data_IF_395171247874
#
_entry.id   IF_395171247874
#
_cell.length_a   1.000
_cell.length_b   1.000
_cell.length_c   1.000
_cell.angle_alpha   90.00
_cell.angle_beta   90.00
_cell.angle_gamma   90.00
#
_symmetry.space_group_name_H-M   'P 1'
#
loop_
_entity.id
_entity.type
_entity.pdbx_description
1 polymer ?
#
# COMPACT_ATOMS: atom_id res chain seq x y z
N UNK A 1 -4.47 -3.77 -22.02
CA UNK A 1 -5.41 -3.83 -20.58
C UNK A 1 -6.30 -4.65 -20.22
N UNK A 2 -6.43 -5.48 -19.26
CA UNK A 2 -7.96 -6.33 -18.97
C UNK A 2 -8.43 -5.31 -18.01
N UNK A 3 -10.03 -5.92 -17.73
CA UNK A 3 -10.92 -4.91 -17.08
C UNK A 3 -11.77 -5.71 -16.81
N UNK A 4 -12.93 -5.57 -16.28
CA UNK A 4 -14.35 -6.27 -15.86
C UNK A 4 -15.46 -5.23 -15.95
N UNK A 5 -16.41 -5.26 -16.80
CA UNK A 5 -16.98 -4.85 -16.68
C UNK A 5 -17.85 -3.77 -15.46
N UNK A 6 -17.68 -4.96 -14.32
CA UNK A 6 -18.04 -4.35 -13.00
C UNK A 6 -17.07 -3.33 -12.54
N UNK A 7 -15.61 -3.54 -12.96
CA UNK A 7 -14.75 -2.03 -12.69
C UNK A 7 -14.72 -1.10 -13.52
N UNK A 8 -15.41 -0.68 -14.55
CA UNK A 8 -16.40 0.29 -15.11
C UNK A 8 -17.37 0.73 -14.62
N UNK A 9 -17.93 -0.03 -14.09
CA UNK A 9 -19.33 -0.03 -13.32
C UNK A 9 -19.15 1.15 -12.09
N UNK A 10 -17.89 0.31 -11.34
CA UNK A 10 -17.41 0.71 -10.23
C UNK A 10 -16.86 2.59 -10.06
N UNK A 11 -16.17 2.43 -11.44
CA UNK A 11 -15.32 3.73 -11.42
C UNK A 11 -16.25 5.10 -11.83
N UNK A 12 -17.26 4.69 -12.91
CA UNK A 12 -18.45 5.50 -13.31
C UNK A 12 -18.89 5.99 -12.36
N UNK A 13 -19.47 5.05 -11.03
CA UNK A 13 -20.24 5.73 -9.84
C UNK A 13 -19.88 6.28 -9.50
N UNK A 14 -18.21 6.23 -9.29
CA UNK A 14 -17.71 6.93 -8.07
C UNK A 14 -17.63 8.69 -8.60
N UNK A 15 -17.79 8.67 -9.85
CA UNK A 15 -17.63 10.06 -10.38
C UNK A 15 -19.24 11.02 -9.78
N UNK A 16 -20.24 10.42 -9.42
CA UNK A 16 -21.17 10.88 -8.91
C UNK A 16 -20.87 11.48 -6.99
N UNK A 17 -21.79 12.57 -7.10
CA UNK A 17 -21.27 13.05 -5.82
C UNK A 17 -22.17 12.54 -4.73
N UNK A 18 -21.83 12.49 -3.37
CA UNK A 18 -22.13 11.41 -2.58
C UNK A 18 -21.86 10.18 -2.76
N UNK A 19 -21.15 9.32 -3.74
CA UNK A 19 -20.63 8.14 -3.80
C UNK A 19 -19.31 8.42 -3.60
N UNK A 20 -18.69 7.35 -2.50
CA UNK A 20 -17.47 7.19 -2.13
C UNK A 20 -16.83 5.53 -1.72
N UNK A 21 -15.71 5.66 -1.20
CA UNK A 21 -15.61 3.80 -1.07
C UNK A 21 -16.56 3.22 -0.21
N UNK A 22 -17.11 3.85 0.70
CA UNK A 22 -18.27 3.53 2.11
C UNK A 22 -19.42 3.09 1.28
N UNK A 23 -19.97 4.72 0.77
CA UNK A 23 -21.18 4.03 -0.42
C UNK A 23 -21.03 2.64 -1.11
N UNK A 24 -19.65 2.84 -2.19
CA UNK A 24 -19.94 1.28 -3.13
C UNK A 24 -19.86 0.41 -1.85
N UNK A 25 -18.84 -0.20 -0.94
CA UNK A 25 -18.86 -1.00 -0.28
C UNK A 25 -20.36 -1.97 0.46
N UNK A 26 -21.14 -0.90 1.11
CA UNK A 26 -22.56 -0.85 1.32
C UNK A 26 -23.73 -1.11 0.25
N UNK A 27 -23.41 -0.84 -1.00
CA UNK A 27 -24.41 -0.57 -1.94
C UNK A 27 -24.30 -0.86 -3.25
N UNK A 28 -22.88 -1.09 -3.82
CA UNK A 28 -22.59 -1.29 -4.64
C UNK A 28 -22.85 -3.17 -5.18
N UNK A 29 -23.40 -3.48 -6.01
CA UNK A 29 -23.66 -4.67 -6.57
C UNK A 29 -22.97 -5.22 -8.12
N UNK A 30 -21.98 -6.10 -8.37
CA UNK A 30 -21.76 -6.14 -9.55
C UNK A 30 -22.18 -6.59 -10.57
N UNK A 31 -23.73 -6.82 -10.68
CA UNK A 31 -24.71 -7.34 -11.10
C UNK A 31 -25.82 -6.32 -11.39
N UNK A 32 -25.24 -4.95 -10.89
CA UNK A 32 -26.34 -3.81 -10.99
C UNK A 32 -26.41 -3.41 -12.57
N UNK A 33 -27.83 -3.12 -12.93
CA UNK A 33 -27.70 -2.80 -14.32
C UNK A 33 -27.50 -1.18 -14.35
N UNK A 34 -27.36 -0.65 -15.47
CA UNK A 34 -27.08 0.62 -15.91
C UNK A 34 -28.40 1.93 -14.72
N UNK A 35 -29.00 0.89 -15.65
CA UNK A 35 -30.74 1.70 -14.80
C UNK A 35 -30.71 2.01 -13.47
N UNK A 36 -30.11 0.97 -13.09
CA UNK A 36 -30.02 1.04 -11.44
C UNK A 36 -28.74 1.47 -10.59
N UNK A 37 -27.46 1.82 -11.44
CA UNK A 37 -27.03 2.38 -11.34
C UNK A 37 -27.04 4.35 -10.95
N UNK A 38 -27.28 4.59 -12.24
CA UNK A 38 -27.78 5.80 -12.54
C UNK A 38 -29.41 6.52 -11.43
N UNK A 39 -30.00 5.48 -11.20
CA UNK A 39 -31.29 5.69 -10.30
C UNK A 39 -29.92 6.14 -8.92
N UNK A 40 -29.19 5.29 -8.35
CA UNK A 40 -28.57 5.04 -7.28
C UNK A 40 -27.92 6.58 -7.35
N UNK A 41 -27.04 6.63 -8.62
CA UNK A 41 -26.26 8.12 -8.75
C UNK A 41 -26.87 9.31 -8.96
N UNK A 42 -28.14 9.08 -8.58
CA UNK A 42 -29.24 10.34 -9.05
C UNK A 42 -29.37 11.19 -10.04
N UNK A 43 -28.86 10.36 -11.29
CA UNK A 43 -28.95 11.06 -12.66
C UNK A 43 -29.92 10.30 -13.36
N UNK A 44 -29.88 10.94 -14.85
CA UNK A 44 -30.78 10.31 -15.86
C UNK A 44 -30.13 8.43 -16.30
N UNK A 45 -30.55 7.97 -17.04
CA UNK A 45 -30.00 6.63 -17.78
C UNK A 45 -28.89 7.21 -18.56
N UNK A 46 -29.03 8.08 -19.77
CA UNK A 46 -28.34 8.73 -20.78
C UNK A 46 -27.49 9.63 -20.58
N UNK A 47 -27.16 10.43 -19.29
CA UNK A 47 -26.37 10.76 -18.46
C UNK A 47 -24.77 9.83 -17.89
N UNK A 48 -25.90 9.05 -17.38
CA UNK A 48 -25.03 7.86 -17.07
C UNK A 48 -24.26 7.06 -18.37
N UNK A 49 -24.68 6.77 -19.38
CA UNK A 49 -24.33 5.89 -20.47
C UNK A 49 -23.24 7.01 -20.72
N UNK A 50 -23.63 8.50 -21.38
CA UNK A 50 -21.84 9.25 -21.11
C UNK A 50 -20.89 9.60 -20.69
N UNK A 51 -21.52 9.32 -19.40
CA UNK A 51 -20.18 9.62 -18.49
C UNK A 51 -19.38 8.05 -18.17
N UNK A 52 -19.83 7.08 -18.39
CA UNK A 52 -19.67 5.52 -18.69
C UNK A 52 -18.82 5.62 -19.74
N UNK A 53 -18.81 6.31 -21.10
CA UNK A 53 -17.84 6.20 -21.71
C UNK A 53 -17.37 7.05 -21.91
N UNK A 54 -16.90 8.24 -21.26
CA UNK A 54 -15.93 9.22 -20.56
C UNK A 54 -15.11 8.44 -19.56
N UNK A 55 -15.17 7.77 -18.73
CA UNK A 55 -14.55 6.59 -17.54
C UNK A 55 -14.12 5.61 -18.78
N UNK A 56 -14.57 4.47 -19.96
CA UNK A 56 -13.95 3.87 -20.90
C UNK A 56 -12.50 4.13 -21.21
N UNK A 57 -13.01 5.29 -21.88
CA UNK A 57 -11.59 5.84 -22.51
C UNK A 57 -10.53 6.12 -21.80
N UNK A 58 -10.78 6.50 -20.84
CA UNK A 58 -9.78 7.36 -19.39
C UNK A 58 -8.95 5.88 -19.22
N UNK A 59 -9.61 4.79 -19.00
CA UNK A 59 -8.89 3.78 -18.61
C UNK A 59 -8.55 3.02 -19.64
N UNK A 60 -9.28 3.41 -20.76
CA UNK A 60 -8.13 2.43 -22.27
C UNK A 60 -7.13 3.54 -22.54
N UNK A 61 -6.96 4.58 -22.08
CA UNK A 61 -5.80 5.43 -22.05
C UNK A 61 -4.58 4.94 -21.39
N UNK A 62 -4.69 3.63 -20.25
CA UNK A 62 -4.06 3.26 -19.15
C UNK A 62 -3.25 1.90 -19.91
N UNK A 63 -3.91 1.41 -21.01
CA UNK A 63 -3.77 0.04 -21.44
C UNK A 63 -2.11 0.20 -22.09
N UNK A 64 -0.84 0.75 -21.99
CA UNK A 64 0.46 0.51 -22.08
C UNK A 64 1.11 1.08 -20.76
N UNK A 65 0.27 1.01 -19.97
CA UNK A 65 1.17 1.69 -18.51
C UNK A 65 0.78 0.31 -17.33
N UNK A 66 -0.42 0.20 -17.77
CA UNK A 66 -1.16 -0.66 -16.42
C UNK A 66 -1.40 -2.66 -17.19
N UNK A 67 -1.63 -3.58 -17.04
CA UNK A 67 -1.85 -4.60 -17.21
C UNK A 67 -3.20 -4.84 -17.27
N UNK A 68 -4.11 -4.48 -15.74
CA UNK A 68 -4.74 -4.63 -15.44
C UNK A 68 -5.51 -3.47 -14.27
N UNK A 69 -7.03 -3.66 -14.29
CA UNK A 69 -8.08 -2.84 -13.46
C UNK A 69 -8.86 -3.72 -12.54
N UNK A 70 -8.47 -3.81 -11.36
CA UNK A 70 -9.73 -4.91 -10.72
C UNK A 70 -10.46 -3.87 -9.84
N UNK A 71 -11.74 -4.40 -9.49
CA UNK A 71 -12.40 -3.50 -8.49
C UNK A 71 -13.43 -4.00 -8.11
N UNK A 72 -13.98 -3.80 -6.44
CA UNK A 72 -14.31 -4.13 -5.45
C UNK A 72 -15.62 -4.86 -6.20
N UNK A 73 -15.73 -6.21 -5.90
CA UNK A 73 -17.04 -7.32 -6.80
C UNK A 73 -17.10 -8.06 -7.65
N UNK A 74 -15.44 -7.69 -8.47
CA UNK A 74 -14.57 -8.26 -9.15
C UNK A 74 -14.32 -10.27 -8.46
N UNK A 75 -14.58 -11.33 -8.88
CA UNK A 75 -14.25 -12.46 -8.43
C UNK A 75 -13.01 -12.30 -7.54
N UNK A 76 -11.60 -12.08 -8.37
CA UNK A 76 -10.41 -12.07 -7.71
C UNK A 76 -9.80 -10.54 -7.00
N UNK A 77 -10.70 -9.64 -6.83
CA UNK A 77 -10.21 -8.63 -6.36
C UNK A 77 -9.56 -9.10 -4.51
N UNK A 78 -8.06 -8.31 -4.28
CA UNK A 78 -7.77 -8.75 -3.57
C UNK A 78 -8.18 -8.55 -1.85
N UNK A 79 -7.72 -9.41 -1.37
CA UNK A 79 -8.31 -9.12 0.07
C UNK A 79 -7.16 -8.32 1.00
N UNK A 80 -7.68 -7.80 1.89
CA UNK A 80 -6.92 -6.87 2.67
C UNK A 80 -6.79 -7.75 4.16
N UNK A 81 -5.53 -7.33 5.08
CA UNK A 81 -5.69 -7.80 6.72
C UNK A 81 -6.05 -6.77 7.14
N UNK A 82 -5.99 -7.23 8.44
CA UNK A 82 -6.77 -6.63 9.74
C UNK A 82 -8.30 -5.94 9.62
N UNK A 83 -8.74 -4.91 10.50
CA UNK A 83 -9.98 -4.85 10.48
C UNK A 83 -10.25 -3.31 9.45
N UNK A 84 -10.55 -3.55 8.55
CA UNK A 84 -10.94 -1.64 7.52
C UNK A 84 -11.96 -1.49 7.74
N UNK A 85 -12.04 0.32 8.23
CA UNK A 85 -13.14 0.93 8.06
C UNK A 85 -13.88 0.81 6.63
N UNK A 86 -15.22 0.61 6.42
CA UNK A 86 -15.28 0.76 4.68
C UNK A 86 -14.94 2.26 4.41
N UNK A 87 -14.89 3.05 4.73
CA UNK A 87 -14.25 4.23 4.00
C UNK A 87 -12.83 4.05 3.85
N UNK A 88 -12.04 3.39 4.10
CA UNK A 88 -10.64 2.80 4.24
C UNK A 88 -10.51 1.17 3.15
N UNK A 89 -11.51 1.15 3.03
CA UNK A 89 -10.99 -0.34 2.21
C UNK A 89 -11.20 0.50 0.57
N UNK A 90 -10.06 -0.35 -0.51
CA UNK A 90 -9.58 -0.21 -1.57
C UNK A 90 -11.01 -0.45 -2.33
N UNK A 91 -11.69 -0.17 -3.10
CA UNK A 91 -12.21 -0.20 -4.25
C UNK A 91 -12.43 -0.97 -5.87
N UNK A 92 -11.06 -0.33 -6.22
CA UNK A 92 -10.46 -0.73 -7.63
C UNK A 92 -8.85 -0.64 -7.28
N UNK A 93 -8.01 -1.32 -7.96
CA UNK A 93 -6.79 -1.13 -8.07
C UNK A 93 -6.26 -1.57 -9.66
N UNK A 94 -5.81 -0.29 -10.55
CA UNK A 94 -4.27 -0.60 -11.52
C UNK A 94 -3.32 -1.10 -11.24
N UNK A 95 -2.71 -1.79 -11.60
CA UNK A 95 -2.02 -3.05 -11.31
C UNK A 95 -1.05 -3.36 -12.73
N UNK A 96 0.26 -3.33 -12.67
CA UNK A 96 0.87 -3.79 -13.81
C UNK A 96 2.14 -4.96 -12.92
N UNK A 97 2.04 -6.11 -13.10
CA UNK A 97 3.04 -7.34 -13.02
C UNK A 97 2.20 -8.30 -11.72
N UNK A 98 2.55 -9.14 -11.23
CA UNK A 98 2.00 -10.33 -10.95
C UNK A 98 1.03 -9.63 -9.29
N UNK A 99 -0.24 -9.67 -9.84
CA UNK A 99 -1.72 -9.10 -8.49
C UNK A 99 -1.79 -10.55 -7.55
N UNK A 100 -1.43 -11.26 -8.07
CA UNK A 100 -1.06 -12.59 -7.15
C UNK A 100 -0.46 -12.45 -5.26
N UNK A 101 0.19 -11.19 -5.98
CA UNK A 101 1.09 -11.10 -4.46
C UNK A 101 0.30 -10.35 -3.55
N UNK A 102 -0.84 -10.16 -3.84
CA UNK A 102 -1.93 -9.44 -2.27
C UNK A 102 -2.50 -10.30 -1.90
N UNK A 103 -2.54 -11.70 -2.32
CA UNK A 103 -3.38 -13.12 -1.94
C UNK A 103 -3.18 -13.02 -0.52
N UNK A 104 -4.10 -13.37 0.13
CA UNK A 104 -3.87 -13.39 2.27
C UNK A 104 -2.68 -14.64 2.08
N UNK A 105 -2.67 -15.58 1.17
CA UNK A 105 -1.90 -16.97 1.34
C UNK A 105 -0.57 -16.44 1.40
N UNK A 106 -0.29 -15.18 0.43
CA UNK A 106 1.12 -14.55 0.37
C UNK A 106 1.45 -13.80 1.51
N UNK A 107 2.84 -13.96 2.32
CA UNK A 107 3.41 -13.24 3.27
C UNK A 107 4.01 -11.60 3.08
N UNK A 108 3.32 -10.59 3.25
CA UNK A 108 3.65 -9.39 2.78
C UNK A 108 4.06 -8.60 4.12
N UNK A 109 5.26 -8.26 4.22
CA UNK A 109 5.73 -7.18 5.02
C UNK A 109 6.17 -5.59 4.21
N UNK A 110 5.17 -4.71 5.04
CA UNK A 110 5.83 -3.05 4.43
C UNK A 110 6.88 -2.75 5.64
N UNK A 111 7.93 -2.32 4.84
CA UNK A 111 9.36 -1.85 5.53
C UNK A 111 8.90 -0.09 4.65
N UNK A 112 9.11 0.72 6.07
CA UNK A 112 9.21 1.95 5.27
C UNK A 112 9.61 3.29 6.33
N UNK A 113 9.99 3.77 6.06
CA UNK A 113 10.83 5.13 6.62
C UNK A 113 11.44 6.71 6.25
N UNK A 114 12.56 7.01 6.33
CA UNK A 114 13.05 7.96 6.25
C UNK A 114 13.51 8.44 4.44
N UNK A 115 13.22 9.72 4.50
CA UNK A 115 13.65 10.05 2.44
C UNK A 115 14.63 9.88 2.32
N UNK A 116 15.85 10.32 3.09
CA UNK A 116 16.85 10.60 3.71
C UNK A 116 17.16 9.61 4.55
N UNK A 117 17.89 8.26 4.54
CA UNK A 117 18.52 7.97 5.79
C UNK A 117 19.67 7.87 5.28
N UNK A 118 20.60 8.02 6.60
CA UNK A 118 22.28 7.70 6.98
C UNK A 118 22.41 6.49 6.51
N UNK A 119 23.80 6.15 6.53
CA UNK A 119 24.65 4.90 6.25
C UNK A 119 23.93 3.90 6.97
N UNK A 120 24.36 4.00 8.46
CA UNK A 120 24.11 3.17 9.44
C UNK A 120 22.37 2.58 9.12
N UNK A 121 21.53 3.31 8.65
CA UNK A 121 20.00 3.36 8.51
C UNK A 121 19.74 2.41 7.67
N UNK A 122 20.45 2.82 6.45
CA UNK A 122 20.26 2.33 4.91
C UNK A 122 20.99 0.61 5.20
N UNK A 123 21.97 0.31 5.78
CA UNK A 123 22.79 -1.16 6.18
C UNK A 123 22.11 -1.90 6.72
N UNK A 124 21.23 -1.25 8.54
CA UNK A 124 20.57 -2.20 8.93
C UNK A 124 19.07 -2.48 8.17
N UNK A 125 18.35 -1.68 7.94
CA UNK A 125 17.53 -2.18 6.55
C UNK A 125 17.35 -2.98 5.90
N UNK A 126 18.54 -3.03 5.05
CA UNK A 126 19.04 -3.77 4.05
C UNK A 126 19.16 -5.38 4.87
N UNK A 127 19.94 -5.25 6.07
CA UNK A 127 19.73 -6.54 6.47
C UNK A 127 18.55 -7.15 6.69
N UNK A 128 17.82 -6.27 7.33
CA UNK A 128 16.42 -6.60 7.65
C UNK A 128 15.75 -7.15 6.80
N UNK A 129 15.21 -6.45 5.68
CA UNK A 129 14.60 -6.51 4.39
C UNK A 129 15.41 -8.34 3.76
N UNK A 130 16.69 -8.02 3.52
CA UNK A 130 17.57 -9.69 3.24
C UNK A 130 17.14 -10.70 4.07
N UNK A 131 16.81 -10.65 5.30
CA UNK A 131 16.34 -11.85 6.26
C UNK A 131 14.93 -11.77 6.36
N UNK A 132 14.35 -10.66 5.94
CA UNK A 132 12.92 -11.23 5.79
C UNK A 132 12.53 -11.81 4.37
N UNK A 133 13.32 -11.63 3.22
CA UNK A 133 12.98 -12.11 2.26
C UNK A 133 13.63 -13.49 2.07
N UNK A 134 14.82 -13.98 2.79
CA UNK A 134 15.50 -15.44 3.08
C UNK A 134 14.29 -16.37 3.51
N UNK A 135 13.31 -15.56 4.62
CA UNK A 135 11.99 -16.56 4.81
C UNK A 135 11.22 -16.89 4.34
N UNK A 136 11.03 -15.87 2.89
CA UNK A 136 10.07 -16.22 2.00
C UNK A 136 8.93 -15.32 2.06
N UNK A 137 9.25 -13.85 2.74
CA UNK A 137 8.19 -12.93 2.46
C UNK A 137 8.65 -11.74 1.54
N UNK A 138 7.30 -11.44 0.84
CA UNK A 138 7.25 -10.14 -0.31
C UNK A 138 7.42 -8.75 0.52
N UNK A 139 8.59 -7.98 0.12
CA UNK A 139 8.34 -6.77 0.12
C UNK A 139 7.23 -5.63 0.26
N UNK A 140 6.36 -5.03 0.66
CA UNK A 140 5.43 -4.03 0.46
C UNK A 140 6.32 -2.59 0.44
N UNK A 141 6.15 -1.45 -0.01
CA UNK A 141 6.92 -0.21 0.04
C UNK A 141 6.09 0.94 -0.80
N UNK A 142 6.20 2.06 -0.87
CA UNK A 142 5.86 2.96 -1.34
C UNK A 142 6.75 3.59 -2.65
N UNK A 143 7.66 3.24 -2.90
CA UNK A 143 8.65 3.56 -4.41
C UNK A 143 9.08 4.69 -4.10
N UNK A 144 9.47 5.80 -2.80
CA UNK A 144 9.63 6.78 -2.43
C UNK A 144 10.70 6.85 -2.27
N UNK A 145 11.63 7.70 -2.41
CA UNK A 145 13.02 7.89 -1.84
C UNK A 145 13.94 7.47 -0.19
N UNK A 146 14.57 7.26 -0.36
CA UNK A 146 15.07 6.33 0.80
C UNK A 146 15.07 5.28 0.83
N UNK A 147 14.01 5.27 2.12
CA UNK A 147 13.66 3.42 2.83
C UNK A 147 13.01 2.95 1.96
N UNK A 148 12.19 3.46 1.41
CA UNK A 148 11.33 2.55 0.64
C UNK A 148 11.67 2.09 -1.13
N UNK A 149 13.18 3.49 -1.23
CA UNK A 149 13.68 2.58 -2.29
C UNK A 149 14.83 1.71 -2.29
N UNK A 150 15.15 1.41 -0.70
CA UNK A 150 15.88 0.69 -0.25
C UNK A 150 15.72 -0.57 0.03
N UNK A 151 14.55 -0.88 0.76
CA UNK A 151 13.97 -1.85 0.64
C UNK A 151 13.27 -2.58 -0.75
N UNK A 152 13.12 -1.96 -1.68
CA UNK A 152 12.64 -2.45 -3.02
C UNK A 152 14.03 -3.17 -3.67
N UNK A 153 15.01 -2.41 -3.54
CA UNK A 153 16.10 -2.58 -4.23
C UNK A 153 16.67 -3.69 -3.42
N UNK A 154 16.72 -3.88 -2.42
CA UNK A 154 17.65 -4.82 -1.36
C UNK A 154 16.42 -6.50 -1.81
N UNK A 155 15.33 -5.87 -1.73
CA UNK A 155 14.21 -7.43 -1.89
C UNK A 155 14.58 -7.59 -3.26
N UNK A 156 15.17 -7.30 -4.03
CA UNK A 156 15.27 -7.70 -5.53
C UNK A 156 16.77 -7.94 -5.82
N UNK A 157 17.79 -7.25 -5.08
CA UNK A 157 19.05 -8.05 -4.70
C UNK A 157 18.95 -9.05 -3.73
N UNK A 158 17.98 -9.86 -3.01
CA UNK A 158 17.98 -10.66 -2.10
C UNK A 158 16.89 -12.10 -2.73
N UNK A 159 16.50 -11.78 -4.43
CA UNK A 159 16.60 -12.71 -5.28
C UNK A 159 14.53 -12.80 -4.81
N UNK A 160 13.76 -11.93 -4.44
CA UNK A 160 12.74 -11.75 -3.71
C UNK A 160 11.86 -11.38 -4.68
N UNK A 161 10.42 -11.25 -4.57
CA UNK A 161 9.22 -10.47 -4.89
C UNK A 161 9.00 -8.98 -3.86
N UNK A 162 8.28 -7.81 -4.26
CA UNK A 162 8.15 -6.43 -4.09
C UNK A 162 7.45 -6.29 -4.74
N UNK A 163 6.04 -5.32 -3.98
CA UNK A 163 4.97 -4.79 -3.99
C UNK A 163 5.28 -3.37 -3.68
N UNK A 164 5.38 -2.23 -4.92
CA UNK A 164 5.20 -0.90 -4.50
C UNK A 164 3.84 -0.22 -5.15
N UNK A 165 3.20 0.39 -4.19
CA UNK A 165 2.17 1.05 -3.79
C UNK A 165 2.21 2.57 -4.28
N UNK A 166 1.53 3.30 -5.72
CA UNK A 166 1.96 4.47 -5.89
C UNK A 166 1.06 5.61 -5.37
N UNK A 167 1.22 6.60 -5.25
CA UNK A 167 0.11 7.71 -5.13
C UNK A 167 0.24 8.49 -6.33
N UNK A 168 0.56 7.95 -7.41
CA UNK A 168 0.03 8.48 -8.86
C UNK A 168 -0.10 7.34 -9.77
N UNK A 169 -0.52 7.49 -10.55
CA UNK A 169 -1.06 6.96 -12.03
C UNK A 169 0.26 6.17 -12.35
N UNK A 170 -0.04 4.32 -12.72
CA UNK A 170 1.18 3.94 -13.56
C UNK A 170 1.63 4.93 -14.90
N UNK A 171 1.23 5.08 -15.35
CA UNK A 171 1.38 5.80 -15.92
C UNK A 171 2.86 7.19 -15.93
N UNK A 172 2.71 7.92 -14.35
CA UNK A 172 3.41 8.48 -14.28
C UNK A 172 4.01 8.06 -12.80
N UNK A 173 5.40 7.37 -12.70
CA UNK A 173 6.06 7.22 -12.01
C UNK A 173 6.46 8.66 -11.04
N UNK A 174 6.21 8.33 -9.41
CA UNK A 174 6.61 9.45 -8.66
C UNK A 174 7.31 8.95 -7.82
N UNK A 175 8.78 9.38 -7.21
CA UNK A 175 9.44 10.05 -7.97
C UNK A 175 10.15 9.44 -9.19
N UNK A 176 10.23 10.28 -10.62
CA UNK A 176 10.91 9.96 -11.75
C UNK A 176 12.14 9.11 -11.68
N UNK A 177 13.14 9.62 -10.47
CA UNK A 177 14.01 9.05 -10.45
C UNK A 177 13.96 7.42 -10.29
N UNK A 178 12.84 6.99 -9.60
CA UNK A 178 12.63 5.24 -9.27
C UNK A 178 11.91 4.66 -10.47
N UNK A 179 11.63 5.18 -11.98
CA UNK A 179 10.97 4.53 -12.98
C UNK A 179 12.11 3.48 -12.94
N UNK A 180 13.36 3.63 -13.19
CA UNK A 180 14.26 1.98 -13.46
C UNK A 180 13.44 1.21 -12.63
N UNK A 181 13.75 1.54 -11.16
CA UNK A 181 12.97 0.41 -10.14
C UNK A 181 11.85 0.16 -10.12
N UNK A 182 11.09 0.44 -10.63
CA UNK A 182 9.88 0.31 -10.51
C UNK A 182 9.20 -0.81 -12.17
N UNK A 183 10.35 -0.34 -13.13
CA UNK A 183 10.12 -1.28 -14.25
C UNK A 183 11.21 -2.54 -13.50
N UNK A 184 12.10 -2.52 -13.17
CA UNK A 184 12.90 -3.69 -12.35
C UNK A 184 11.91 -4.45 -11.23
N UNK A 185 10.92 -4.03 -11.20
CA UNK A 185 10.41 -5.05 -9.84
C UNK A 185 9.39 -5.31 -10.62
N UNK A 186 8.78 -4.73 -11.88
CA UNK A 186 7.82 -5.74 -12.82
C UNK A 186 8.36 -6.95 -13.34
N UNK A 187 9.46 -6.20 -13.77
CA UNK A 187 10.47 -7.53 -14.62
C UNK A 187 11.10 -8.92 -13.84
N UNK A 188 11.08 -8.46 -12.60
CA UNK A 188 11.59 -9.96 -11.48
C UNK A 188 10.37 -10.31 -11.03
N UNK A 189 9.13 -9.84 -11.50
CA UNK A 189 7.72 -10.54 -11.27
C UNK A 189 7.59 -9.70 -9.57
N UNK A 190 7.33 -8.63 -9.66
CA UNK A 190 6.95 -8.08 -8.62
C UNK A 190 5.30 -7.30 -9.40
N UNK A 191 5.28 -6.06 -7.90
CA UNK A 191 3.73 -5.97 -8.60
C UNK A 191 3.91 -4.02 -8.39
N UNK A 192 3.42 -3.26 -9.50
CA UNK A 192 2.47 -2.29 -9.23
C UNK A 192 0.84 -1.78 -8.82
N UNK A 193 1.23 -1.33 -7.78
CA UNK A 193 -0.58 -0.80 -7.79
C UNK A 193 -0.86 1.02 -7.33
N UNK A 194 -1.95 0.86 -8.08
CA UNK A 194 -2.49 2.49 -7.65
C UNK A 194 -3.82 2.45 -7.18
N UNK A 195 -4.52 3.52 -6.90
CA UNK A 195 -6.09 3.95 -6.95
C UNK A 195 -5.92 4.81 -7.64
N UNK A 196 -4.84 5.38 -8.78
CA UNK A 196 -5.29 6.71 -9.49
C UNK A 196 -4.44 5.96 -10.88
N UNK A 197 -5.82 7.04 -11.41
CA UNK A 197 -5.35 6.82 -13.08
C UNK A 197 -5.62 8.08 -13.50
N UNK A 198 -5.36 8.92 -12.66
CA UNK A 198 -5.65 10.87 -13.73
C UNK A 198 -4.64 11.19 -13.17
N UNK A 199 -3.94 12.65 -13.11
CA UNK A 199 -2.97 13.43 -12.80
C UNK A 199 -3.62 14.02 -11.71
N UNK A 200 -2.46 14.34 -10.37
CA UNK A 200 -2.99 15.61 -9.61
C UNK A 200 -3.14 16.77 -10.14
N UNK A 201 -4.25 17.37 -9.73
CA UNK A 201 -4.70 18.70 -10.01
C UNK A 201 -3.97 19.96 -9.86
N UNK A 202 -3.21 19.41 -8.37
CA UNK A 202 -2.42 20.58 -8.05
C UNK A 202 -1.31 19.47 -6.61
N UNK A 203 -0.45 20.59 -6.41
CA UNK A 203 0.51 19.95 -5.21
C UNK A 203 -0.34 19.43 -4.17
N UNK A 204 -1.34 19.71 -3.50
CA UNK A 204 -2.03 19.71 -1.95
C UNK A 204 -2.98 18.20 -2.58
N UNK A 205 -3.41 18.18 -3.72
CA UNK A 205 -3.88 16.70 -4.02
C UNK A 205 -3.01 15.36 -4.19
N UNK A 206 -1.76 16.14 -4.49
CA UNK A 206 -1.00 15.12 -4.59
C UNK A 206 -0.13 14.59 -3.23
N UNK A 207 -0.47 15.43 -1.87
CA UNK A 207 -0.24 15.40 -0.71
C UNK A 207 -1.13 14.46 -0.16
N UNK A 208 -2.44 14.33 -0.42
CA UNK A 208 -3.50 14.03 -0.04
C UNK A 208 -3.37 12.28 -0.38
N UNK A 209 -2.86 12.09 -1.71
CA UNK A 209 -2.77 10.66 -2.20
C UNK A 209 -1.65 9.95 -1.49
N UNK A 210 -0.53 10.67 -1.19
CA UNK A 210 -0.09 10.24 -0.59
C UNK A 210 -0.74 9.31 1.05
N UNK A 211 -0.98 10.33 1.41
CA UNK A 211 -1.72 9.75 2.80
C UNK A 211 -2.48 8.82 2.63
N UNK A 212 -3.55 8.59 1.75
CA UNK A 212 -4.49 8.14 1.02
C UNK A 212 -3.64 6.47 0.54
N UNK A 213 -2.76 6.68 -0.13
CA UNK A 213 -1.78 5.69 -0.29
C UNK A 213 -1.12 4.23 1.03
N UNK A 214 -1.22 5.68 1.97
CA UNK A 214 0.17 4.87 3.07
C UNK A 214 -0.89 3.81 4.00
N UNK A 215 -2.35 3.96 3.74
CA UNK A 215 -3.28 3.15 4.27
C UNK A 215 -3.42 1.66 3.10
N UNK A 216 -3.21 1.64 2.15
CA UNK A 216 -2.79 0.63 1.39
C UNK A 216 -1.52 -0.62 1.82
N UNK A 217 -0.39 0.35 2.40
CA UNK A 217 1.10 -0.05 2.57
C UNK A 217 0.28 -0.64 3.78
N UNK A 218 -0.24 -0.52 4.86
CA UNK A 218 -0.32 -1.56 5.72
C UNK A 218 -1.77 -2.65 5.72
N UNK A 219 -3.19 -1.84 5.19
CA UNK A 219 -3.90 -3.09 4.71
C UNK A 219 -3.47 -4.50 3.70
N UNK A 220 -2.12 -4.29 2.56
CA UNK A 220 -1.86 -5.27 2.29
C UNK A 220 -1.13 -5.99 2.94
N UNK A 221 -0.53 -5.56 4.29
CA UNK A 221 1.00 -6.16 4.91
C UNK A 221 0.28 -6.83 5.99
N UNK A 222 1.14 -8.56 6.22
CA UNK A 222 0.55 -8.72 7.67
C UNK A 222 1.57 -8.38 8.99
N UNK A 223 2.29 -7.31 8.55
CA UNK A 223 3.31 -6.55 9.40
C UNK A 223 3.35 -5.00 8.83
N UNK A 224 4.05 -4.10 9.72
CA UNK A 224 4.64 -2.74 8.93
C UNK A 224 6.02 -2.61 9.96
N UNK A 225 6.80 -2.55 9.17
CA UNK A 225 7.82 -2.09 9.90
C UNK A 225 8.41 -0.72 9.83
N UNK A 226 9.13 -0.13 10.62
CA UNK A 226 9.55 1.70 10.24
C UNK A 226 10.98 1.09 10.30
N UNK A 227 11.23 1.59 9.44
CA UNK A 227 12.91 1.42 9.59
C UNK A 227 13.20 2.47 10.71
N UNK A 228 13.36 4.04 9.88
CA UNK A 228 13.77 5.11 11.15
C UNK A 228 12.88 6.53 10.94
N UNK A 229 12.38 7.65 11.76
CA UNK A 229 11.26 8.26 11.29
C UNK A 229 11.48 9.50 12.43
N UNK A 230 11.55 10.88 12.13
CA UNK A 230 11.44 11.98 12.78
C UNK A 230 9.73 11.93 13.51
N UNK A 231 10.05 11.61 15.15
CA UNK A 231 8.42 12.26 15.57
C UNK A 231 7.58 13.70 14.78
N UNK A 232 6.59 13.82 14.97
CA UNK A 232 6.14 15.46 14.38
C UNK A 232 6.69 16.32 15.60
N UNK A 233 7.21 17.75 15.07
CA UNK A 233 7.92 18.62 15.66
C UNK A 233 7.10 19.68 14.60
N UNK A 234 7.48 20.93 14.99
CA UNK A 234 7.50 21.87 14.72
C UNK A 234 8.39 22.35 13.59
N UNK A 235 9.32 21.37 13.44
CA UNK A 235 10.54 21.64 11.93
C UNK A 235 9.88 21.18 10.63
N UNK A 236 8.96 20.43 10.69
CA UNK A 236 8.36 20.12 9.64
C UNK A 236 8.73 18.79 8.82
N UNK A 237 8.88 18.15 9.83
CA UNK A 237 10.71 17.03 9.66
C UNK A 237 9.38 15.25 9.60
N UNK A 238 8.07 16.09 9.58
CA UNK A 238 7.54 14.97 9.97
C UNK A 238 7.16 13.82 8.65
N UNK A 239 7.20 12.85 8.47
CA UNK A 239 7.17 11.76 7.19
C UNK A 239 5.85 11.02 7.44
N UNK A 240 5.34 10.75 6.37
CA UNK A 240 4.77 9.69 5.78
C UNK A 240 4.21 8.12 6.39
N UNK A 241 5.78 7.67 6.92
CA UNK A 241 5.76 6.66 7.65
C UNK A 241 4.42 6.59 8.76
N UNK A 242 4.71 7.90 9.72
CA UNK A 242 3.86 7.98 11.06
C UNK A 242 2.39 7.33 10.70
N UNK A 243 2.14 8.17 9.37
CA UNK A 243 0.69 7.88 8.58
C UNK A 243 0.31 6.64 8.60
N UNK A 244 0.99 5.73 8.31
CA UNK A 244 1.46 4.44 7.91
C UNK A 244 0.80 3.33 9.40
N UNK A 245 2.00 3.67 10.22
CA UNK A 245 2.05 2.95 11.24
C UNK A 245 0.85 3.64 11.84
N UNK A 246 0.02 4.58 11.82
CA UNK A 246 -1.35 4.76 12.88
C UNK A 246 -2.53 4.04 11.65
N UNK A 247 -2.63 3.98 10.38
CA UNK A 247 -3.39 3.34 10.32
C UNK A 247 -3.11 1.61 10.09
N UNK A 248 -1.79 0.96 10.64
CA UNK A 248 -1.94 -0.03 11.29
C UNK A 248 -2.43 -0.40 12.30
N UNK A 249 -2.36 0.40 13.28
CA UNK A 249 -2.95 0.40 14.69
C UNK A 249 -4.49 0.14 14.94
N UNK A 250 -4.78 1.18 13.55
CA UNK A 250 -6.36 1.44 13.68
C UNK A 250 -6.72 -0.12 13.09
N UNK A 251 -5.85 -0.45 12.03
CA UNK A 251 -6.52 -2.20 11.74
C UNK A 251 -6.25 -3.32 12.37
N UNK A 252 -5.65 -2.93 13.56
CA UNK A 252 -4.79 -4.11 14.17
C UNK A 252 -3.92 -4.94 13.37
N UNK A 253 -3.49 -4.40 12.63
CA UNK A 253 -2.31 -5.12 11.35
C UNK A 253 -0.74 -4.63 12.85
N UNK A 254 0.13 -6.04 13.11
CA UNK A 254 1.26 -5.70 13.87
C UNK A 254 1.83 -4.57 13.40
N UNK A 255 2.86 -3.99 14.37
CA UNK A 255 4.08 -2.77 14.22
C UNK A 255 5.04 -3.74 14.95
N UNK A 256 6.09 -2.82 13.98
CA UNK A 256 7.86 -3.37 14.46
C UNK A 256 8.22 -1.70 13.68
N UNK A 257 9.32 -2.05 14.69
CA UNK A 257 10.54 -0.48 14.50
C UNK A 257 11.80 -1.30 14.58
N UNK A 258 12.57 -0.84 13.95
CA UNK A 258 13.89 -1.06 13.91
C UNK A 258 14.76 -0.33 14.67
N UNK A 259 15.20 -0.53 15.82
CA UNK A 259 16.05 0.04 17.25
C UNK A 259 16.92 -0.75 17.67
N UNK A 260 18.20 0.08 17.90
CA UNK A 260 19.09 -0.22 18.84
C UNK A 260 19.11 0.50 20.15
N UNK A 261 19.02 0.46 21.20
CA UNK A 261 19.49 1.60 21.99
C UNK A 261 21.28 2.04 22.31
N UNK A 262 21.96 1.18 21.71
CA UNK A 262 23.10 1.73 22.13
C UNK A 262 23.83 2.98 20.96
N UNK A 263 23.00 2.91 19.53
CA UNK A 263 23.48 3.56 18.34
C UNK A 263 22.23 4.65 18.06
N UNK A 264 21.10 4.54 18.76
CA UNK A 264 19.61 5.12 17.95
C UNK A 264 19.26 6.08 19.16
N UNK A 265 19.57 5.76 20.55
CA UNK A 265 18.99 6.93 21.32
C UNK A 265 19.96 8.28 21.40
N UNK A 266 19.18 9.52 21.22
CA UNK A 266 19.45 10.38 21.24
C UNK A 266 19.12 11.02 19.94
N UNK A 267 19.35 10.23 18.32
CA UNK A 267 19.36 10.22 16.99
C UNK A 267 17.83 11.12 17.01
N UNK A 268 17.79 11.89 16.78
CA UNK A 268 16.18 12.61 16.08
C UNK A 268 15.40 11.53 14.84
N UNK A 269 16.22 10.93 13.80
CA UNK A 269 15.97 9.95 12.92
C UNK A 269 15.07 8.99 13.43
N UNK A 270 15.16 8.55 14.86
CA UNK A 270 14.43 7.44 15.57
C UNK A 270 14.02 7.94 16.20
N UNK A 271 13.31 9.00 16.04
CA UNK A 271 12.36 9.84 17.02
C UNK A 271 10.79 9.49 17.19
N UNK A 272 10.33 9.33 16.31
CA UNK A 272 8.97 8.32 16.14
C UNK A 272 9.01 6.73 15.85
N UNK A 273 10.40 6.31 16.08
CA UNK A 273 10.57 4.98 16.82
C UNK A 273 10.49 4.55 18.41
N UNK A 274 11.30 5.61 19.32
CA UNK A 274 11.00 5.78 20.52
C UNK A 274 9.69 6.30 21.01
N UNK A 275 8.76 7.08 20.17
CA UNK A 275 7.64 7.56 20.37
C UNK A 275 6.37 6.39 20.80
N UNK A 276 6.86 5.32 19.32
CA UNK A 276 5.78 4.57 19.31
C UNK A 276 6.01 3.63 20.17
N UNK A 277 7.67 2.75 20.29
CA UNK A 277 8.28 2.57 21.78
C UNK A 277 7.39 2.97 23.00
N UNK A 278 7.02 3.34 23.30
CA UNK A 278 6.52 4.06 24.74
C UNK A 278 5.50 4.12 24.28
N UNK A 279 4.38 4.09 23.28
CA UNK A 279 2.77 4.53 23.55
C UNK A 279 2.26 2.40 23.19
N UNK A 280 3.11 2.12 22.65
CA UNK A 280 2.18 0.43 22.10
C UNK A 280 3.42 -0.32 22.67
N UNK A 281 2.99 -1.31 23.88
CA UNK A 281 3.46 -2.13 24.51
C UNK A 281 3.59 -3.70 23.02
N UNK A 282 2.65 -3.43 22.56
CA UNK A 282 2.97 -4.74 21.96
C UNK A 282 3.57 -4.62 20.67
N UNK A 283 4.26 -3.45 20.42
CA UNK A 283 5.35 -3.29 19.54
C UNK A 283 6.45 -4.01 19.19
N UNK A 284 6.45 -4.57 17.98
CA UNK A 284 7.88 -5.42 17.97
C UNK A 284 9.44 -4.71 17.97
N UNK A 285 10.18 -4.72 18.55
CA UNK A 285 11.46 -4.48 18.20
C UNK A 285 12.59 -5.19 17.86
N UNK A 286 13.10 -4.48 16.70
CA UNK A 286 14.35 -4.90 15.65
C UNK A 286 15.49 -4.80 15.90
N UNK A 287 16.35 -5.57 15.81
CA UNK A 287 18.16 -5.03 16.01
C UNK A 287 18.55 -6.68 15.65
N UNK A 288 19.60 -6.37 15.09
CA UNK A 288 20.95 -7.19 14.77
C UNK A 288 20.25 -8.54 15.17
N UNK A 289 20.68 -8.54 16.66
CA UNK A 289 20.75 -9.66 17.89
C UNK A 289 19.57 -10.70 17.66
N UNK A 290 18.31 -9.95 17.58
CA UNK A 290 16.60 -10.57 17.58
C UNK A 290 16.38 -10.88 16.00
N UNK A 291 17.10 -10.74 15.26
CA UNK A 291 16.48 -10.30 14.04
C UNK A 291 15.60 -11.85 13.66
N UNK A 292 16.94 -12.82 13.16
CA UNK A 292 16.10 -13.72 12.86
C UNK A 292 15.09 -14.98 13.89
N UNK A 293 15.53 -14.41 14.46
CA UNK A 293 14.22 -15.25 15.56
C UNK A 293 12.80 -14.31 15.56
N UNK A 294 13.20 -12.56 15.68
CA UNK A 294 11.84 -12.13 15.53
C UNK A 294 10.77 -11.99 13.97
N UNK A 295 12.15 -12.64 12.94
CA UNK A 295 11.48 -12.68 11.88
C UNK A 295 10.89 -13.98 11.45
N UNK A 296 11.41 -15.18 12.07
CA UNK A 296 10.30 -16.34 12.17
C UNK A 296 9.26 -15.90 12.98
N UNK A 297 9.10 -15.09 13.71
CA UNK A 297 8.01 -15.01 14.60
C UNK A 297 6.79 -14.17 13.92
N UNK A 298 6.87 -13.54 13.32
CA UNK A 298 6.28 -12.81 12.04
C UNK A 298 5.48 -13.41 11.59
N UNK A 299 5.72 -14.49 10.57
CA UNK A 299 5.66 -15.10 9.78
C UNK A 299 4.68 -16.18 10.54
N UNK A 300 4.88 -16.96 11.89
CA UNK A 300 4.08 -17.74 12.70
C UNK A 300 2.78 -17.20 12.77
N UNK A 301 3.10 -15.75 12.95
CA UNK A 301 1.25 -15.03 13.86
C UNK A 301 0.32 -14.84 12.72
N UNK A 302 1.10 -14.74 11.18
CA UNK A 302 0.31 -14.76 10.77
C UNK A 302 -0.82 -15.85 9.96
N UNK A 303 -0.03 -17.08 10.45
CA UNK A 303 -1.02 -18.20 10.29
C UNK A 303 -1.89 -18.65 11.30
N UNK A 304 -1.31 -18.04 13.04
CA UNK A 304 -2.88 -18.28 13.50
C UNK A 304 -3.93 -17.01 13.15
N UNK A 305 -3.58 -16.08 12.61
CA UNK A 305 -5.22 -15.08 12.73
C UNK A 305 -5.49 -15.66 11.64
N UNK A 306 -5.32 -16.88 10.13
CA UNK A 306 -5.88 -17.06 9.61
C UNK A 306 -6.93 -18.50 10.30
N UNK A 307 -6.53 -18.92 11.46
CA UNK A 307 -7.12 -19.72 12.17
C UNK A 307 -8.07 -19.36 12.66
N UNK A 308 -8.32 -18.40 13.34
CA UNK A 308 -9.74 -17.60 14.18
C UNK A 308 -10.22 -16.36 12.94
N UNK A 309 -10.35 -17.23 12.00
CA UNK A 309 -11.10 -16.18 11.19
C UNK A 309 -12.31 -17.69 10.73
N UNK A 310 -11.87 -18.07 10.60
CA UNK A 310 -12.91 -19.80 10.32
C UNK A 310 -13.87 -20.08 11.20
N UNK A 311 -14.20 -19.49 12.19
CA UNK A 311 -15.73 -19.33 13.41
C UNK A 311 -15.81 -18.02 13.76
#
# INVERSE_FOLDING_TARGET
MLYTKNALNVLTTLRYKGIGRAWIVRNFKANNSLEKLAISAKTTVGDFIEEHSKVKEQIEAMSDFADGLIAFGDENFPSYRGKVKLGDQPIFLFYKGNIKLLDKTNKNIAVIGLLQPDPYTEEIEQEVVNEFVKNGTTIVSGLALGCDSIAHKQALKSGGKTIAILPSSLKNIIPPSNKELAEEIVAKGGLLISEYFTEPYSKMELFSRYKERDRLQALFSDTIVLTASYAKNNLGNDSGSRLAMEYAADYNIPRAVIYNPSTDEGNPKYDLNRQLMNEDKKLIIINKENLKTVSKQLLKRSKIAEQTSLF
#
